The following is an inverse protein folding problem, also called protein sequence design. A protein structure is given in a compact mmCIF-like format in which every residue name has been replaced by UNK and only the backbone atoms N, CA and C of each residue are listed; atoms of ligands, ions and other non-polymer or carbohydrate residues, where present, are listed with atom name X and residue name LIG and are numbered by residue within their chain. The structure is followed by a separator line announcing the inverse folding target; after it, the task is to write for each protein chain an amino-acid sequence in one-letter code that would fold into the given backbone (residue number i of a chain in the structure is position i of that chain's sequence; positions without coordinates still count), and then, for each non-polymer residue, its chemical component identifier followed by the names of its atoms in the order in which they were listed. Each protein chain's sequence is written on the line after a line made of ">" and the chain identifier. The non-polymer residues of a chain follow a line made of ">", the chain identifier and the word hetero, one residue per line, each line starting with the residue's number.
data_IF_601806799616
#
_entry.id   IF_601806799616
#
_cell.length_a   1.000
_cell.length_b   1.000
_cell.length_c   1.000
_cell.angle_alpha   90.00
_cell.angle_beta   90.00
_cell.angle_gamma   90.00
#
_symmetry.space_group_name_H-M   'P 1'
#
loop_
_entity.id
_entity.type
_entity.pdbx_description
1 polymer ?
#
# COMPACT_ATOMS: atom_id res chain seq x y z
N UNK A 1 -50.07 9.63 4.77
CA UNK A 1 -49.21 10.19 5.96
C UNK A 1 -48.41 9.76 7.16
N UNK A 2 -47.19 9.69 7.14
CA UNK A 2 -46.12 9.41 7.98
C UNK A 2 -45.40 9.95 8.43
N UNK A 3 -45.27 10.13 9.72
CA UNK A 3 -45.04 11.27 10.86
C UNK A 3 -43.40 11.93 10.18
N UNK A 4 -43.14 13.46 9.32
CA UNK A 4 -41.95 13.69 9.62
C UNK A 4 -41.80 13.92 11.33
N UNK A 5 -40.30 13.11 11.89
CA UNK A 5 -39.94 13.98 12.82
C UNK A 5 -39.05 14.98 12.36
N UNK A 6 -38.92 16.35 13.36
CA UNK A 6 -37.81 17.27 12.86
C UNK A 6 -36.75 17.10 13.62
N UNK A 7 -35.46 16.68 13.10
CA UNK A 7 -34.04 16.56 13.12
C UNK A 7 -33.57 18.16 13.88
N UNK A 8 -33.53 18.14 15.08
CA UNK A 8 -32.97 19.45 15.21
C UNK A 8 -31.42 19.33 15.59
N UNK A 9 -30.81 20.27 15.34
CA UNK A 9 -29.30 20.86 15.16
C UNK A 9 -28.37 20.10 16.85
N UNK A 10 -27.64 18.50 16.44
CA UNK A 10 -26.55 18.38 17.48
C UNK A 10 -25.83 19.32 17.27
N UNK A 11 -24.97 19.91 18.35
CA UNK A 11 -23.50 20.84 18.70
C UNK A 11 -22.84 20.15 19.02
N UNK A 12 -21.97 19.56 18.49
CA UNK A 12 -20.15 18.89 18.97
C UNK A 12 -19.45 18.82 17.90
N UNK A 13 -18.79 20.05 18.07
CA UNK A 13 -17.06 20.06 16.91
C UNK A 13 -16.14 19.24 17.82
N UNK A 14 -15.79 18.03 17.37
CA UNK A 14 -14.13 17.88 17.34
C UNK A 14 -13.75 16.88 16.64
N UNK A 15 -12.21 16.39 16.05
CA UNK A 15 -11.83 15.79 16.39
C UNK A 15 -11.51 14.09 15.68
N UNK A 16 -10.80 13.56 14.47
CA UNK A 16 -10.52 11.74 14.59
C UNK A 16 -10.05 11.73 13.67
N UNK A 17 -8.53 11.07 14.06
CA UNK A 17 -8.23 9.91 12.88
C UNK A 17 -6.22 9.92 12.61
N UNK A 18 -5.75 8.59 12.34
CA UNK A 18 -4.54 8.65 12.19
C UNK A 18 -4.21 6.83 11.70
N UNK A 19 -3.60 7.40 10.51
CA UNK A 19 -2.43 5.89 10.09
C UNK A 19 -1.23 6.01 9.25
N UNK A 20 -0.11 4.92 9.75
CA UNK A 20 0.50 4.62 8.92
C UNK A 20 2.01 3.85 9.69
N UNK A 21 2.25 2.60 9.51
CA UNK A 21 3.64 2.09 9.86
C UNK A 21 3.58 0.46 9.61
N UNK A 22 3.74 -0.27 8.43
CA UNK A 22 4.56 -1.08 8.34
C UNK A 22 6.02 -1.54 7.52
N UNK A 23 6.47 -0.36 6.92
CA UNK A 23 6.57 -0.03 5.29
C UNK A 23 8.19 -0.18 5.50
N UNK A 24 9.03 0.21 6.24
CA UNK A 24 10.64 0.18 5.69
C UNK A 24 10.84 -0.92 5.98
N UNK A 25 9.94 -2.29 6.17
CA UNK A 25 10.25 -3.17 6.98
C UNK A 25 10.84 -4.48 6.43
N UNK A 26 11.20 -4.80 5.33
CA UNK A 26 11.01 -6.42 4.91
C UNK A 26 11.65 -6.28 4.12
N UNK A 27 13.40 -6.39 4.27
CA UNK A 27 14.55 -6.44 3.42
C UNK A 27 15.52 -7.82 3.96
N UNK A 28 15.22 -8.47 4.19
CA UNK A 28 16.43 -9.61 3.53
C UNK A 28 15.83 -10.94 3.07
N UNK A 29 15.65 -10.93 1.80
CA UNK A 29 15.75 -12.43 1.53
C UNK A 29 16.04 -13.08 0.02
N UNK A 30 17.60 -12.26 -0.33
CA UNK A 30 18.40 -12.63 -1.39
C UNK A 30 19.60 -12.21 -1.10
N UNK A 31 20.64 -13.01 -0.84
CA UNK A 31 22.02 -12.74 -0.82
C UNK A 31 22.86 -14.09 -0.89
N UNK A 32 22.83 -15.14 -1.98
CA UNK A 32 23.75 -15.54 -2.47
C UNK A 32 23.37 -16.20 -3.64
N UNK A 33 24.25 -16.02 -4.63
CA UNK A 33 24.39 -16.42 -6.07
C UNK A 33 24.42 -18.05 -6.39
N UNK A 34 22.90 -19.16 -6.69
CA UNK A 34 23.21 -20.12 -6.90
C UNK A 34 23.66 -20.38 -8.29
N UNK A 35 25.05 -20.80 -8.14
CA UNK A 35 25.50 -21.31 -9.40
C UNK A 35 24.78 -22.56 -9.80
N UNK A 36 23.86 -22.71 -10.82
CA UNK A 36 23.01 -23.89 -11.49
C UNK A 36 22.71 -23.17 -12.61
N UNK A 37 23.76 -23.41 -13.59
CA UNK A 37 23.90 -23.97 -14.65
C UNK A 37 22.66 -24.89 -15.28
N UNK A 38 22.09 -24.15 -16.24
CA UNK A 38 20.71 -24.93 -17.11
C UNK A 38 20.16 -23.97 -17.79
N UNK A 39 20.42 -24.59 -19.15
CA UNK A 39 20.33 -23.96 -20.67
C UNK A 39 18.78 -23.68 -20.95
N UNK A 40 18.49 -22.85 -20.99
CA UNK A 40 17.27 -22.45 -21.50
C UNK A 40 17.36 -21.58 -23.20
N UNK A 41 17.03 -22.76 -24.27
CA UNK A 41 16.78 -22.74 -25.30
C UNK A 41 15.84 -21.14 -25.53
N UNK A 42 16.46 -20.46 -26.69
CA UNK A 42 15.75 -19.09 -27.81
C UNK A 42 14.51 -19.83 -28.05
N UNK A 43 13.14 -19.15 -27.68
CA UNK A 43 11.83 -19.59 -28.53
C UNK A 43 11.98 -18.12 -29.45
N UNK A 44 12.77 -18.23 -30.47
CA UNK A 44 12.74 -17.46 -31.99
C UNK A 44 11.61 -17.79 -32.81
N UNK A 45 10.51 -16.62 -32.53
CA UNK A 45 9.91 -16.35 -33.78
C UNK A 45 9.49 -15.13 -34.36
N UNK A 46 9.46 -14.50 -35.04
CA UNK A 46 9.86 -13.48 -35.79
C UNK A 46 8.64 -12.61 -36.11
N UNK A 47 8.92 -11.61 -36.30
CA UNK A 47 7.84 -10.29 -36.81
C UNK A 47 6.74 -9.70 -35.89
N UNK A 48 7.14 -8.38 -35.01
CA UNK A 48 6.09 -7.59 -34.66
C UNK A 48 6.27 -6.50 -34.88
N UNK A 49 5.76 -5.02 -35.32
CA UNK A 49 6.19 -3.87 -35.51
C UNK A 49 6.61 -2.90 -34.60
N UNK A 50 8.03 -2.81 -34.56
CA UNK A 50 8.23 -1.61 -33.41
C UNK A 50 6.90 -0.39 -33.77
N UNK A 51 6.83 0.02 -32.68
CA UNK A 51 5.74 1.23 -32.49
C UNK A 51 6.87 2.91 -33.07
N UNK A 52 5.77 3.16 -33.60
CA UNK A 52 6.93 4.74 -34.62
C UNK A 52 6.38 5.33 -33.16
N UNK A 53 7.16 6.23 -32.54
CA UNK A 53 7.07 7.34 -32.08
C UNK A 53 5.97 8.76 -32.47
N UNK A 54 5.22 8.53 -32.52
CA UNK A 54 4.64 9.78 -32.68
C UNK A 54 4.82 10.80 -32.59
N UNK A 55 6.24 11.76 -32.80
CA UNK A 55 6.22 12.93 -32.78
C UNK A 55 5.24 14.03 -33.24
N UNK A 56 3.91 14.21 -32.45
CA UNK A 56 3.12 15.88 -32.53
C UNK A 56 2.24 15.75 -31.33
N UNK A 57 2.52 16.50 -30.38
CA UNK A 57 2.00 17.16 -29.86
C UNK A 57 2.41 17.86 -28.38
N UNK A 58 3.65 18.23 -28.61
CA UNK A 58 3.97 19.35 -27.66
C UNK A 58 3.02 20.53 -27.81
N UNK A 59 1.93 20.64 -26.26
CA UNK A 59 2.04 21.88 -26.28
C UNK A 59 3.06 22.05 -25.35
N UNK A 60 3.15 23.55 -26.16
CA UNK A 60 3.90 24.57 -25.43
C UNK A 60 3.83 25.11 -24.16
N UNK A 61 4.19 24.69 -23.07
CA UNK A 61 4.02 25.54 -21.69
C UNK A 61 5.57 26.12 -21.49
N UNK A 62 5.50 27.54 -22.42
CA UNK A 62 6.98 27.85 -21.96
C UNK A 62 6.39 28.65 -21.12
N UNK A 63 7.34 28.12 -19.91
CA UNK A 63 7.46 28.97 -18.52
C UNK A 63 9.03 29.24 -18.58
N UNK A 64 9.16 30.55 -18.73
CA UNK A 64 10.10 31.07 -19.06
C UNK A 64 11.36 31.60 -17.41
N UNK A 65 12.44 30.95 -17.13
CA UNK A 65 13.12 30.30 -15.65
C UNK A 65 13.94 29.08 -15.39
N UNK A 66 14.96 29.37 -16.60
CA UNK A 66 15.84 28.35 -16.48
C UNK A 66 16.23 27.78 -15.31
N UNK A 67 15.84 27.06 -14.84
CA UNK A 67 16.35 26.03 -13.39
C UNK A 67 15.48 25.76 -13.02
N UNK A 68 13.73 25.74 -12.91
CA UNK A 68 12.46 24.79 -12.06
C UNK A 68 12.06 23.90 -13.10
N UNK A 69 12.35 24.09 -14.20
CA UNK A 69 11.83 22.79 -15.27
C UNK A 69 11.95 21.54 -14.92
N UNK A 70 13.45 21.60 -14.94
CA UNK A 70 13.96 20.26 -14.68
C UNK A 70 14.03 19.41 -13.66
N UNK A 71 14.13 20.04 -12.52
CA UNK A 71 13.81 19.89 -11.21
C UNK A 71 12.09 19.02 -10.97
N UNK A 72 11.48 19.69 -11.76
CA UNK A 72 9.70 19.85 -11.43
C UNK A 72 9.76 18.43 -12.31
N UNK A 73 10.06 18.39 -13.15
CA UNK A 73 10.30 16.99 -14.25
C UNK A 73 10.91 15.72 -13.44
N UNK A 74 12.28 15.55 -13.03
CA UNK A 74 12.60 14.97 -12.23
C UNK A 74 11.63 14.36 -10.90
N UNK A 75 11.31 15.39 -10.35
CA UNK A 75 10.12 14.85 -8.99
C UNK A 75 8.92 14.34 -9.61
N UNK A 76 8.48 14.21 -11.06
CA UNK A 76 7.16 13.83 -11.71
C UNK A 76 7.59 12.16 -11.93
N UNK A 77 9.05 11.97 -12.47
CA UNK A 77 10.05 10.68 -12.05
C UNK A 77 10.18 10.02 -11.63
N UNK A 78 10.25 10.44 -10.07
CA UNK A 78 10.45 9.09 -9.08
C UNK A 78 10.15 8.17 -9.16
N UNK A 79 10.08 6.76 -8.48
CA UNK A 79 9.67 6.01 -7.97
C UNK A 79 8.96 6.72 -6.78
N UNK A 80 7.72 5.33 -6.11
CA UNK A 80 7.50 5.64 -4.47
C UNK A 80 8.43 5.71 -3.61
N UNK A 81 9.58 4.79 -3.97
CA UNK A 81 10.93 4.43 -3.24
C UNK A 81 11.79 5.69 -3.21
N UNK A 82 11.74 6.50 -4.74
CA UNK A 82 13.01 7.36 -4.67
C UNK A 82 12.23 9.02 -3.92
N UNK A 83 10.62 9.04 -3.67
CA UNK A 83 10.31 9.48 -3.55
C UNK A 83 10.27 9.79 -1.66
N UNK A 84 9.97 8.53 -0.98
CA UNK A 84 10.39 8.62 -0.06
C UNK A 84 11.62 8.90 0.60
N UNK A 85 12.62 8.61 -0.09
CA UNK A 85 14.37 8.39 0.56
C UNK A 85 14.33 9.79 0.33
N UNK A 86 13.92 10.38 -1.10
CA UNK A 86 14.56 12.33 -1.22
C UNK A 86 13.33 12.89 -0.30
N UNK A 87 12.83 12.44 0.37
CA UNK A 87 11.55 13.62 0.93
C UNK A 87 12.60 14.58 2.59
N UNK A 88 12.22 15.38 1.96
CA UNK A 88 12.94 16.69 2.90
C UNK A 88 12.17 16.62 4.38
N UNK A 89 11.40 16.21 4.47
CA UNK A 89 11.18 16.37 5.43
C UNK A 89 11.35 14.64 6.41
N UNK A 90 11.29 13.86 6.04
CA UNK A 90 11.52 11.95 6.49
C UNK A 90 13.38 12.56 6.62
N UNK A 91 14.03 13.04 5.69
CA UNK A 91 15.49 13.14 5.75
C UNK A 91 15.83 14.27 7.36
N UNK A 92 14.86 14.97 7.55
CA UNK A 92 15.44 15.91 8.86
C UNK A 92 15.27 14.95 9.81
N UNK A 93 13.66 14.64 9.77
CA UNK A 93 13.25 13.19 11.27
C UNK A 93 14.43 12.45 11.26
N UNK A 94 14.99 11.04 9.99
CA UNK A 94 16.03 10.88 10.32
C UNK A 94 17.32 11.08 10.85
N UNK A 95 17.53 12.37 10.28
CA UNK A 95 18.95 12.94 10.41
C UNK A 95 18.62 13.33 11.94
N UNK A 96 17.92 13.83 12.84
CA UNK A 96 17.37 14.09 13.78
C UNK A 96 18.07 12.56 14.88
N UNK A 97 17.00 11.88 14.56
CA UNK A 97 16.80 10.47 15.36
C UNK A 97 18.61 9.79 15.25
N UNK A 98 19.15 10.28 14.26
CA UNK A 98 20.88 10.13 14.07
C UNK A 98 21.46 10.04 14.95
N UNK A 99 20.86 11.58 15.31
CA UNK A 99 21.72 12.79 16.54
C UNK A 99 21.26 11.73 17.60
N UNK A 100 19.95 11.71 17.56
CA UNK A 100 20.05 11.18 19.17
C UNK A 100 20.54 9.35 19.50
N UNK A 101 20.56 8.47 18.52
CA UNK A 101 21.34 7.32 18.34
C UNK A 101 22.90 7.43 18.47
N UNK A 102 23.46 8.56 18.08
CA UNK A 102 24.84 8.36 18.30
C UNK A 102 25.59 9.12 19.33
N UNK A 103 24.25 9.60 20.56
CA UNK A 103 25.09 10.28 21.78
C UNK A 103 25.17 9.25 22.42
N UNK A 104 25.59 9.42 23.49
CA UNK A 104 26.08 8.86 24.74
C UNK A 104 24.81 7.86 25.22
N UNK A 105 24.51 6.89 25.37
CA UNK A 105 23.51 6.27 25.56
C UNK A 105 22.14 6.32 24.82
N UNK A 106 22.25 7.21 23.79
CA UNK A 106 21.67 7.11 22.69
C UNK A 106 20.44 6.42 22.28
N UNK A 107 21.24 5.03 21.86
CA UNK A 107 20.61 3.65 21.61
C UNK A 107 19.59 3.14 22.68
N UNK A 108 19.30 3.42 23.89
CA UNK A 108 18.44 2.88 24.76
C UNK A 108 17.54 3.84 25.13
N UNK A 109 18.00 4.91 25.29
CA UNK A 109 16.83 6.52 24.93
C UNK A 109 16.10 6.39 23.96
N UNK A 110 16.75 6.00 22.66
CA UNK A 110 15.71 5.82 21.63
C UNK A 110 14.82 4.66 21.41
N UNK A 111 15.41 3.50 21.97
CA UNK A 111 14.65 2.17 22.43
C UNK A 111 13.86 2.38 23.08
N UNK A 112 13.55 3.35 24.43
CA UNK A 112 12.48 3.47 24.91
C UNK A 112 11.54 4.70 24.85
N UNK A 113 11.86 5.59 23.45
CA UNK A 113 11.23 6.32 23.05
C UNK A 113 10.18 5.28 21.76
N UNK A 114 10.67 4.55 21.09
CA UNK A 114 10.21 3.12 20.40
C UNK A 114 9.19 2.47 21.26
N UNK A 115 9.68 2.60 22.32
CA UNK A 115 8.79 1.79 23.40
C UNK A 115 7.38 1.78 23.77
N UNK A 116 7.55 3.68 24.17
CA UNK A 116 6.54 4.59 24.56
C UNK A 116 5.48 4.59 23.46
N UNK A 117 6.08 4.73 21.98
CA UNK A 117 5.58 4.95 20.87
C UNK A 117 4.43 3.85 20.84
N UNK A 118 5.34 2.65 20.61
CA UNK A 118 4.26 1.62 21.08
C UNK A 118 3.06 1.32 21.54
N UNK A 119 3.51 1.52 22.70
CA UNK A 119 2.22 2.07 23.95
C UNK A 119 1.46 2.34 23.77
N UNK A 120 1.20 3.32 23.06
CA UNK A 120 0.57 4.88 22.77
C UNK A 120 -0.20 4.74 21.43
N UNK A 121 0.63 3.82 20.10
CA UNK A 121 -0.04 3.00 19.42
C UNK A 121 -0.81 2.01 20.15
N UNK A 122 -0.55 1.54 20.91
CA UNK A 122 -2.08 -0.19 21.06
C UNK A 122 -3.16 0.74 21.99
N UNK A 123 -2.99 1.77 22.89
CA UNK A 123 -3.71 2.37 23.76
C UNK A 123 -4.86 3.38 22.58
N UNK A 124 -4.15 3.97 21.83
CA UNK A 124 -4.71 4.86 21.33
C UNK A 124 -4.32 6.18 21.87
N UNK A 125 -4.00 6.59 22.56
CA UNK A 125 -3.28 7.73 23.25
C UNK A 125 -2.15 8.51 22.48
N UNK A 126 -2.22 10.02 22.52
CA UNK A 126 -1.12 10.29 21.80
C UNK A 126 -0.56 11.48 22.52
N UNK A 127 0.89 11.14 22.60
CA UNK A 127 1.11 12.33 23.54
C UNK A 127 2.39 12.23 23.43
N UNK A 128 3.14 12.85 22.49
CA UNK A 128 4.48 13.52 22.04
C UNK A 128 5.36 13.60 23.10
N UNK A 129 4.85 14.70 23.65
CA UNK A 129 5.55 14.87 24.87
C UNK A 129 6.04 14.20 25.96
N UNK A 130 5.01 12.80 25.97
CA UNK A 130 5.45 11.73 26.86
C UNK A 130 6.51 10.75 26.16
N UNK A 131 6.06 10.38 24.35
CA UNK A 131 7.70 9.49 23.82
C UNK A 131 9.31 10.39 23.61
N UNK A 132 8.50 11.86 23.50
CA UNK A 132 10.14 12.94 23.83
C UNK A 132 10.31 12.71 25.50
N UNK A 133 9.66 12.55 26.49
CA UNK A 133 10.09 12.73 27.97
C UNK A 133 11.08 11.13 28.11
N UNK A 134 10.14 10.21 27.61
CA UNK A 134 10.89 8.68 27.87
C UNK A 134 12.51 8.38 27.90
N UNK A 135 13.09 9.07 27.24
CA UNK A 135 14.35 9.58 27.17
C UNK A 135 15.09 10.57 27.78
N UNK A 136 14.52 11.04 28.66
CA UNK A 136 15.65 12.00 29.29
C UNK A 136 16.99 11.81 30.02
N UNK A 137 18.16 12.27 29.61
CA UNK A 137 18.16 13.38 29.13
C UNK A 137 18.74 13.78 27.50
N UNK A 138 18.09 14.60 26.94
CA UNK A 138 17.84 15.16 25.57
C UNK A 138 19.44 16.27 25.86
N UNK A 139 19.71 16.63 26.31
CA UNK A 139 20.88 17.86 26.66
C UNK A 139 22.41 16.66 26.29
N UNK A 140 22.40 15.82 26.27
CA UNK A 140 23.23 14.81 25.84
C UNK A 140 23.30 14.77 24.08
N UNK A 141 22.58 15.05 23.39
CA UNK A 141 22.00 14.74 22.00
C UNK A 141 22.78 15.88 21.18
N UNK A 142 23.11 16.87 21.55
CA UNK A 142 23.28 18.37 21.19
C UNK A 142 21.59 19.28 20.28
N UNK A 143 20.56 17.75 20.15
CA UNK A 143 19.32 18.64 19.45
C UNK A 143 18.44 19.25 20.85
N UNK A 144 17.81 20.18 20.57
CA UNK A 144 17.04 20.52 21.17
C UNK A 144 15.39 19.84 20.80
N UNK A 145 15.06 19.85 22.12
CA UNK A 145 13.50 19.05 22.60
C UNK A 145 12.43 19.89 21.42
N UNK A 146 12.66 21.08 21.71
CA UNK A 146 11.56 21.60 20.33
C UNK A 146 11.86 21.33 18.84
N UNK A 147 13.40 21.03 18.63
CA UNK A 147 13.47 20.86 17.15
C UNK A 147 13.26 19.41 16.71
N UNK A 148 13.32 18.67 17.86
CA UNK A 148 13.06 17.28 17.51
C UNK A 148 11.79 17.16 17.54
N UNK A 149 10.85 17.44 18.46
CA UNK A 149 9.05 18.34 18.19
C UNK A 149 8.55 18.31 16.82
N UNK A 150 9.28 19.55 16.80
CA UNK A 150 8.75 20.32 15.54
C UNK A 150 9.20 19.32 14.20
N UNK A 151 10.18 18.78 13.75
CA UNK A 151 10.61 18.26 12.90
C UNK A 151 9.78 16.71 12.72
N UNK A 152 9.53 15.95 14.17
CA UNK A 152 8.90 14.68 14.19
C UNK A 152 7.12 15.43 13.83
N UNK A 153 6.92 16.18 14.72
CA UNK A 153 5.31 16.68 13.91
C UNK A 153 5.23 16.61 12.54
N UNK A 154 6.18 17.48 11.78
CA UNK A 154 6.16 17.71 10.31
C UNK A 154 6.44 15.91 9.77
N UNK A 155 7.29 14.86 10.27
CA UNK A 155 7.18 13.49 9.38
C UNK A 155 5.83 13.01 9.92
N UNK A 156 5.38 13.41 10.87
CA UNK A 156 3.89 12.61 11.84
C UNK A 156 3.07 12.95 10.53
N UNK A 157 3.29 14.20 10.14
CA UNK A 157 2.08 14.86 9.28
C UNK A 157 1.69 14.39 7.83
N UNK A 158 3.26 14.21 7.74
CA UNK A 158 3.29 13.67 5.76
C UNK A 158 3.05 11.74 6.21
N UNK A 159 3.32 11.15 7.31
CA UNK A 159 2.46 9.77 7.60
C UNK A 159 1.27 9.46 8.13
N UNK A 160 0.75 10.55 7.57
CA UNK A 160 -0.78 10.45 8.01
C UNK A 160 -1.52 9.50 7.09
N UNK A 161 -2.66 8.91 6.87
CA UNK A 161 -3.16 8.58 6.09
C UNK A 161 -4.21 9.20 5.44
N UNK A 162 -4.79 10.04 6.75
CA UNK A 162 -5.88 10.76 6.47
C UNK A 162 -5.77 12.31 5.12
N UNK A 163 -7.00 13.15 4.66
CA UNK A 163 -6.70 13.58 3.48
C UNK A 163 -6.32 15.19 4.00
N UNK A 164 -5.64 15.39 5.32
CA UNK A 164 -5.16 16.74 5.87
C UNK A 164 -4.34 17.21 5.15
N UNK A 165 -3.58 16.96 4.20
CA UNK A 165 -2.47 17.54 4.08
C UNK A 165 -2.84 17.78 1.89
N UNK A 166 -4.11 17.17 1.24
CA UNK A 166 -4.30 17.05 0.19
C UNK A 166 -5.03 18.23 -0.61
N UNK A 167 -4.51 18.52 -1.31
CA UNK A 167 -5.27 19.54 -2.53
C UNK A 167 -6.28 18.54 -2.92
N UNK A 168 -7.84 19.48 -2.63
CA UNK A 168 -9.07 19.02 -3.19
C UNK A 168 -9.33 19.23 -4.61
N UNK A 169 -9.64 19.22 -5.38
CA UNK A 169 -10.51 19.82 -6.52
C UNK A 169 -11.84 18.75 -7.12
N UNK A 170 -12.69 19.94 -6.91
CA UNK A 170 -14.31 19.33 -7.18
C UNK A 170 -14.56 19.58 -8.62
N UNK A 171 -14.44 18.77 -9.56
CA UNK A 171 -14.37 18.42 -10.89
C UNK A 171 -15.59 19.31 -10.99
N UNK A 172 -15.56 19.85 -12.49
CA UNK A 172 -16.86 20.55 -13.39
C UNK A 172 -17.07 20.33 -14.74
N UNK A 173 -16.22 19.72 -14.88
CA UNK A 173 -16.19 19.23 -16.46
C UNK A 173 -14.66 18.58 -16.59
N UNK A 174 -14.71 17.36 -17.61
CA UNK A 174 -13.55 16.84 -17.98
C UNK A 174 -13.34 15.77 -19.58
N UNK A 175 -12.06 16.08 -19.75
CA UNK A 175 -12.12 14.94 -20.97
C UNK A 175 -10.65 14.25 -20.75
N UNK A 176 -11.33 12.74 -20.99
CA UNK A 176 -9.92 12.19 -20.74
C UNK A 176 -9.28 12.06 -19.69
N UNK A 177 -8.22 12.84 -19.66
CA UNK A 177 -7.09 13.40 -18.69
C UNK A 177 -6.86 14.44 -18.41
N UNK A 178 -7.68 15.66 -19.15
CA UNK A 178 -7.78 16.92 -19.05
C UNK A 178 -9.08 17.19 -17.86
N UNK A 179 -8.82 18.06 -16.75
CA UNK A 179 -9.68 18.40 -15.98
C UNK A 179 -9.85 19.75 -15.94
N UNK A 180 -11.20 20.57 -15.80
CA UNK A 180 -11.46 21.10 -15.08
C UNK A 180 -12.18 21.36 -14.09
N UNK A 181 -11.66 21.97 -12.64
CA UNK A 181 -12.76 21.77 -11.58
C UNK A 181 -12.54 23.57 -10.72
N UNK A 182 -12.97 23.47 -9.61
CA UNK A 182 -12.93 23.97 -8.45
C UNK A 182 -12.41 23.89 -7.27
N UNK A 183 -11.05 24.74 -6.91
CA UNK A 183 -10.02 24.47 -5.89
C UNK A 183 -10.12 26.00 -5.02
N UNK A 184 -10.11 25.62 -3.76
CA UNK A 184 -10.58 26.79 -2.94
C UNK A 184 -11.63 27.89 -3.40
N UNK A 185 -12.22 27.41 -4.24
CA UNK A 185 -13.46 28.50 -4.90
C UNK A 185 -12.42 29.50 -6.23
N UNK A 186 -11.22 28.94 -6.58
CA UNK A 186 -11.10 29.10 -8.07
C UNK A 186 -11.09 28.45 -9.03
N UNK A 187 -11.24 28.86 -10.12
CA UNK A 187 -11.76 27.67 -10.86
C UNK A 187 -9.59 27.57 -11.77
N UNK A 188 -10.11 26.13 -11.93
CA UNK A 188 -8.28 25.51 -12.05
C UNK A 188 -8.71 24.56 -13.30
N UNK A 189 -7.71 24.72 -14.42
CA UNK A 189 -7.26 23.62 -15.34
C UNK A 189 -6.30 22.63 -15.14
N UNK A 190 -5.91 21.27 -15.19
CA UNK A 190 -4.59 20.31 -15.16
C UNK A 190 -4.76 19.47 -15.83
N UNK A 191 -4.41 18.77 -16.10
CA UNK A 191 -3.60 17.87 -17.18
C UNK A 191 -3.06 16.68 -16.24
N UNK A 192 -3.46 15.63 -16.16
CA UNK A 192 -2.99 14.31 -16.08
C UNK A 192 -2.43 13.58 -16.69
N UNK A 193 -1.05 12.96 -16.02
CA UNK A 193 -0.38 12.07 -16.83
C UNK A 193 -0.45 10.48 -16.54
N UNK A 194 -1.19 9.56 -17.30
CA UNK A 194 -0.59 7.91 -16.48
C UNK A 194 0.57 7.45 -16.94
N UNK A 195 1.41 7.54 -15.10
CA UNK A 195 2.55 7.31 -16.03
C UNK A 195 2.86 5.77 -16.31
N UNK A 196 3.75 5.11 -16.96
CA UNK A 196 4.10 4.03 -17.89
C UNK A 196 4.47 2.90 -16.25
N UNK A 197 3.94 1.58 -16.97
CA UNK A 197 3.48 0.52 -16.12
C UNK A 197 5.32 -0.29 -15.37
N UNK A 198 6.05 0.46 -15.52
CA UNK A 198 7.11 0.84 -15.09
C UNK A 198 7.62 1.40 -13.98
N UNK A 199 6.54 2.82 -14.06
CA UNK A 199 7.26 3.40 -12.72
C UNK A 199 6.25 3.00 -11.81
N UNK A 200 6.99 2.44 -10.49
CA UNK A 200 6.59 1.39 -9.88
C UNK A 200 5.61 1.99 -8.38
N UNK A 201 4.95 3.12 -9.26
CA UNK A 201 3.04 3.34 -8.44
C UNK A 201 2.19 2.25 -9.16
N UNK A 202 1.24 1.57 -7.78
CA UNK A 202 0.93 0.81 -7.88
C UNK A 202 -0.50 1.32 -8.58
N UNK A 203 -2.41 0.85 -8.38
CA UNK A 203 -2.94 0.93 -8.75
C UNK A 203 -3.65 2.32 -8.15
N UNK A 204 -3.10 2.80 -6.94
CA UNK A 204 -4.09 4.17 -6.58
C UNK A 204 -3.44 5.33 -6.28
N UNK A 205 -2.04 5.83 -7.11
CA UNK A 205 -1.63 6.63 -7.11
C UNK A 205 -0.74 6.77 -8.46
N UNK A 206 -1.64 6.24 -9.56
CA UNK A 206 -0.56 6.15 -10.68
C UNK A 206 -0.74 7.45 -11.77
N UNK A 207 -1.67 8.35 -10.93
CA UNK A 207 -1.21 10.12 -12.24
C UNK A 207 -1.09 10.66 -11.43
N UNK A 208 -0.27 11.66 -12.11
CA UNK A 208 0.08 12.79 -11.92
C UNK A 208 0.34 14.30 -12.48
N UNK A 209 -0.08 15.44 -11.85
CA UNK A 209 -0.42 16.50 -12.18
C UNK A 209 0.81 17.03 -13.58
N UNK A 210 0.93 16.63 -14.74
CA UNK A 210 1.50 17.33 -15.67
C UNK A 210 1.82 18.66 -15.79
N UNK A 211 0.22 19.54 -15.99
CA UNK A 211 -0.07 20.84 -16.24
C UNK A 211 -1.13 21.09 -15.32
N UNK A 212 -0.76 22.54 -14.87
CA UNK A 212 -2.05 22.95 -14.27
C UNK A 212 -1.29 24.15 -13.06
N UNK A 213 -2.34 24.50 -11.87
CA UNK A 213 -1.77 25.74 -10.92
C UNK A 213 -0.08 25.14 -10.63
N UNK A 214 0.75 26.43 -10.39
CA UNK A 214 1.86 25.97 -9.49
C UNK A 214 1.80 24.84 -8.14
N UNK A 215 0.78 24.76 -7.44
CA UNK A 215 0.93 24.48 -6.42
C UNK A 215 0.13 22.91 -6.34
N UNK A 216 -0.38 22.50 -7.59
CA UNK A 216 -0.49 20.95 -8.04
C UNK A 216 0.72 20.31 -9.24
N UNK A 217 1.29 21.42 -9.48
CA UNK A 217 2.35 20.48 -10.55
C UNK A 217 2.87 19.61 -9.77
N UNK A 218 3.43 18.32 -9.97
CA UNK A 218 4.11 17.34 -9.84
C UNK A 218 3.34 16.38 -8.44
N UNK A 219 2.38 16.87 -8.26
CA UNK A 219 1.53 16.33 -7.30
C UNK A 219 1.18 14.97 -8.13
N UNK A 220 0.48 13.88 -7.35
CA UNK A 220 -0.39 12.92 -7.93
C UNK A 220 -1.76 12.74 -7.04
N UNK A 221 -2.49 12.07 -7.99
CA UNK A 221 -4.03 11.70 -7.50
C UNK A 221 -4.01 10.52 -6.53
N UNK A 222 -4.20 10.69 -5.08
CA UNK A 222 -4.22 10.00 -3.88
C UNK A 222 -5.73 9.34 -4.01
N UNK A 223 -6.36 9.77 -4.08
CA UNK A 223 -8.01 9.34 -4.07
C UNK A 223 -9.21 9.95 -4.89
N UNK A 224 -9.95 9.27 -5.31
CA UNK A 224 -11.37 10.22 -5.68
C UNK A 224 -12.72 9.55 -5.13
N UNK A 225 -13.05 10.76 -4.59
CA UNK A 225 -14.28 10.93 -4.28
C UNK A 225 -15.48 10.96 -5.06
N UNK A 226 -16.16 9.78 -5.46
CA UNK A 226 -17.41 10.08 -6.44
C UNK A 226 -18.67 10.49 -5.46
N UNK A 227 -19.03 11.83 -5.57
CA UNK A 227 -20.15 11.82 -4.49
C UNK A 227 -21.50 11.74 -5.32
N UNK A 228 -21.92 10.78 -6.53
CA UNK A 228 -22.85 10.50 -7.31
C UNK A 228 -23.09 8.50 -7.06
N UNK A 229 -22.91 7.86 -6.10
CA UNK A 229 -22.85 6.68 -6.56
C UNK A 229 -24.04 5.74 -6.55
N UNK A 230 -25.07 6.66 -6.84
CA UNK A 230 -26.29 5.58 -8.49
C UNK A 230 -25.87 5.08 -9.29
N UNK A 231 -24.80 5.42 -10.30
CA UNK A 231 -24.18 5.14 -11.09
C UNK A 231 -22.89 4.58 -11.20
N UNK A 232 -22.86 2.81 -11.43
CA UNK A 232 -22.28 1.56 -11.52
C UNK A 232 -20.83 2.03 -11.63
N UNK A 233 -19.92 1.55 -10.80
CA UNK A 233 -18.70 1.50 -11.14
C UNK A 233 -17.95 1.04 -12.32
N UNK A 234 -17.71 2.17 -13.15
CA UNK A 234 -17.06 1.97 -14.37
C UNK A 234 -15.89 0.86 -14.18
N UNK A 235 -15.78 0.43 -15.33
CA UNK A 235 -14.54 -0.77 -15.13
C UNK A 235 -12.90 0.18 -14.87
N UNK A 236 -12.68 1.21 -14.69
CA UNK A 236 -11.66 1.83 -14.10
C UNK A 236 -12.00 3.07 -13.59
N UNK A 237 -11.46 3.03 -11.95
CA UNK A 237 -12.15 3.72 -11.10
C UNK A 237 -11.41 5.56 -11.61
N UNK A 238 -10.71 5.48 -12.56
CA UNK A 238 -10.50 6.81 -13.58
C UNK A 238 -11.30 7.19 -14.50
N UNK A 239 -11.75 5.63 -14.86
CA UNK A 239 -12.59 6.27 -16.13
C UNK A 239 -14.20 6.52 -16.03
N UNK A 240 -14.70 6.49 -14.66
CA UNK A 240 -15.43 6.46 -14.23
C UNK A 240 -15.96 8.18 -13.20
N UNK A 241 -15.12 9.32 -13.58
CA UNK A 241 -14.95 9.89 -13.10
C UNK A 241 -15.84 10.93 -13.58
N UNK A 242 -16.41 11.53 -12.67
CA UNK A 242 -17.65 12.70 -13.18
C UNK A 242 -17.87 14.03 -13.15
N UNK A 243 -18.42 15.04 -13.89
CA UNK A 243 -18.72 16.21 -12.86
C UNK A 243 -18.85 16.10 -11.71
N UNK A 244 -18.77 17.22 -10.75
CA UNK A 244 -19.46 16.78 -9.22
C UNK A 244 -17.97 15.90 -8.06
N UNK A 245 -17.36 15.46 -8.71
CA UNK A 245 -16.57 14.07 -8.07
C UNK A 245 -15.24 15.29 -7.40
N UNK A 246 -14.71 14.54 -6.56
CA UNK A 246 -13.52 15.55 -6.01
C UNK A 246 -12.48 14.26 -5.88
N UNK A 247 -11.24 14.98 -6.91
CA UNK A 247 -9.46 15.15 -6.43
C UNK A 247 -8.78 15.21 -5.58
N UNK A 248 -8.43 14.08 -4.80
CA UNK A 248 -7.05 14.20 -3.81
C UNK A 248 -6.17 14.30 -4.35
N UNK A 249 -5.25 15.55 -4.06
CA UNK A 249 -3.97 15.25 -4.96
C UNK A 249 -3.10 15.91 -3.51
N UNK A 250 -1.64 14.50 -3.48
CA UNK A 250 -0.48 14.87 -2.74
C UNK A 250 0.56 14.88 -3.21
N UNK A 251 1.82 15.38 -2.23
CA UNK A 251 3.21 15.47 -2.79
C UNK A 251 3.60 14.15 -3.14
N UNK A 252 4.32 13.94 -4.22
CA UNK A 252 4.82 12.32 -4.06
C UNK A 252 5.31 11.55 -3.07
N UNK A 253 6.05 12.16 -2.08
CA UNK A 253 6.18 11.36 -0.87
C UNK A 253 5.15 10.53 0.10
N UNK A 254 4.22 11.44 0.41
CA UNK A 254 2.58 11.17 0.92
C UNK A 254 2.29 10.57 -0.35
N UNK A 255 2.22 10.89 -1.36
CA UNK A 255 1.05 9.93 -2.36
C UNK A 255 2.18 8.14 -2.20
N UNK A 256 3.46 8.37 -1.78
CA UNK A 256 4.21 6.72 -1.64
C UNK A 256 3.55 6.31 -0.38
N UNK A 257 3.15 7.01 0.75
CA UNK A 257 3.12 6.65 1.92
C UNK A 257 2.04 6.38 1.46
N UNK A 258 0.93 6.86 1.02
CA UNK A 258 -0.68 6.09 0.98
C UNK A 258 -0.59 4.94 -0.14
N UNK A 259 0.22 4.79 -0.81
CA UNK A 259 0.44 3.90 -1.96
C UNK A 259 0.25 2.22 -1.48
N UNK A 260 1.77 2.89 -0.40
CA UNK A 260 1.84 1.45 0.66
C UNK A 260 1.09 1.29 1.49
N UNK A 261 0.73 2.45 2.41
CA UNK A 261 -0.36 1.63 3.26
C UNK A 261 -1.39 0.84 2.88
N UNK A 262 -2.22 1.68 1.36
CA UNK A 262 -3.15 0.61 0.75
C UNK A 262 -3.03 -0.54 0.08
N UNK A 263 -1.79 -0.72 -0.27
CA UNK A 263 -1.37 -2.14 -0.45
C UNK A 263 -1.47 -3.32 0.58
N UNK A 264 -0.55 -2.74 1.70
CA UNK A 264 -1.40 -3.26 2.85
C UNK A 264 -2.53 -3.41 3.63
N UNK A 265 -3.20 -2.58 3.51
CA UNK A 265 -4.38 -2.99 4.22
C UNK A 265 -5.64 -3.67 3.05
N UNK A 266 -5.14 -3.69 1.51
CA UNK A 266 -5.88 -4.42 0.39
C UNK A 266 -7.00 -5.44 0.63
N UNK A 267 -6.01 -6.66 1.80
CA UNK A 267 -6.42 -7.84 2.00
C UNK A 267 -7.82 -7.74 2.49
N UNK A 268 -7.89 -6.57 3.52
CA UNK A 268 -8.97 -6.25 4.56
C UNK A 268 -10.23 -5.67 3.64
N UNK A 269 -9.76 -4.54 3.44
CA UNK A 269 -10.81 -3.75 2.42
C UNK A 269 -10.86 -4.80 1.16
N UNK A 270 -10.61 -5.44 0.84
CA UNK A 270 -11.30 -6.80 -0.34
C UNK A 270 -11.70 -7.87 0.25
N UNK A 271 -11.95 -8.27 1.55
CA UNK A 271 -12.59 -9.16 1.72
C UNK A 271 -14.06 -9.47 1.61
N UNK A 272 -14.88 -8.84 1.31
CA UNK A 272 -15.91 -8.81 0.86
C UNK A 272 -16.50 -9.46 -0.59
N UNK A 273 -15.05 -9.34 -1.64
CA UNK A 273 -15.58 -9.66 -2.68
C UNK A 273 -14.76 -11.33 -2.73
N UNK A 274 -14.53 -12.01 -1.39
CA UNK A 274 -13.76 -13.32 -1.43
C UNK A 274 -15.22 -14.56 -2.13
N UNK A 275 -16.49 -14.22 -2.00
CA UNK A 275 -17.32 -14.65 -2.35
C UNK A 275 -17.32 -14.68 -4.04
N UNK A 276 -16.94 -13.77 -4.47
CA UNK A 276 -16.74 -13.28 -6.17
C UNK A 276 -15.72 -14.43 -6.65
N UNK A 277 -14.88 -14.08 -6.08
CA UNK A 277 -13.48 -14.88 -6.58
C UNK A 277 -13.75 -16.06 -6.39
N UNK A 278 -14.14 -16.88 -5.18
CA UNK A 278 -14.50 -18.33 -5.27
C UNK A 278 -15.41 -19.12 -6.43
N UNK A 279 -16.22 -17.80 -6.84
CA UNK A 279 -17.39 -18.35 -8.10
C UNK A 279 -16.67 -18.38 -9.28
N UNK A 280 -15.28 -17.05 -9.59
CA UNK A 280 -14.67 -16.92 -10.63
C UNK A 280 -14.00 -18.32 -11.13
N UNK A 281 -13.15 -18.71 -9.77
CA UNK A 281 -12.51 -20.15 -10.01
C UNK A 281 -13.34 -21.54 -9.97
N UNK A 282 -14.30 -21.43 -9.53
CA UNK A 282 -15.05 -22.54 -9.86
C UNK A 282 -15.82 -22.54 -11.33
N UNK A 283 -16.13 -21.76 -11.77
CA UNK A 283 -16.54 -21.33 -13.40
C UNK A 283 -15.35 -21.53 -14.34
N UNK A 284 -14.00 -21.19 -13.87
CA UNK A 284 -12.71 -21.38 -14.84
C UNK A 284 -12.74 -23.00 -15.10
N UNK A 285 -12.75 -23.64 -13.58
CA UNK A 285 -13.00 -25.17 -13.38
C UNK A 285 -14.11 -26.18 -13.91
N UNK A 286 -15.12 -25.43 -14.95
CA UNK A 286 -16.26 -26.10 -15.24
C UNK A 286 -17.23 -26.61 -14.02
N UNK A 287 -16.68 -26.27 -12.61
CA UNK A 287 -17.73 -26.80 -11.45
C UNK A 287 -19.08 -25.99 -11.18
N UNK A 288 -19.49 -24.82 -12.12
CA UNK A 288 -20.10 -23.91 -11.80
C UNK A 288 -21.11 -23.75 -13.11
N UNK A 289 -21.07 -24.97 -14.04
CA UNK A 289 -22.18 -24.60 -15.36
C UNK A 289 -23.39 -24.31 -15.29
N UNK A 290 -23.41 -23.13 -15.31
CA UNK A 290 -24.95 -22.39 -15.60
C UNK A 290 -25.54 -21.98 -14.05
N UNK A 291 -24.21 -21.13 -13.30
CA UNK A 291 -24.41 -19.97 -12.21
C UNK A 291 -24.39 -18.62 -13.40
N UNK A 292 -25.21 -18.01 -12.88
CA UNK A 292 -25.42 -16.66 -13.53
C UNK A 292 -25.20 -15.46 -12.40
N UNK A 293 -23.84 -14.76 -12.68
CA UNK A 293 -23.59 -13.45 -11.48
C UNK A 293 -24.61 -12.43 -11.94
N UNK A 294 -24.97 -11.75 -11.16
CA UNK A 294 -26.35 -10.61 -11.43
C UNK A 294 -25.55 -9.80 -10.15
N UNK A 295 -24.72 -8.48 -11.25
CA UNK A 295 -24.64 -7.43 -11.28
C UNK A 295 -25.58 -5.86 -11.52
N UNK A 296 -26.00 -5.53 -10.19
CA UNK A 296 -27.18 -4.46 -10.30
C UNK A 296 -28.29 -4.76 -10.98
N UNK A 297 -28.37 -6.18 -10.54
CA UNK A 297 -29.96 -6.34 -11.34
C UNK A 297 -29.94 -7.16 -12.74
N UNK A 298 -28.77 -7.04 -13.20
CA UNK A 298 -28.41 -7.56 -14.55
C UNK A 298 -27.58 -8.92 -14.83
N UNK A 299 -27.83 -9.62 -15.20
CA UNK A 299 -27.26 -10.89 -15.36
C UNK A 299 -26.12 -10.43 -16.36
N UNK A 300 -24.43 -10.82 -15.71
CA UNK A 300 -23.53 -10.51 -16.11
C UNK A 300 -22.40 -11.53 -16.74
N UNK A 301 -21.94 -11.60 -17.84
CA UNK A 301 -20.75 -12.82 -18.59
C UNK A 301 -19.72 -13.03 -17.53
N UNK A 302 -19.39 -14.17 -16.96
CA UNK A 302 -18.11 -14.50 -16.14
C UNK A 302 -17.01 -13.65 -16.91
N UNK A 303 -16.75 -13.54 -18.37
CA UNK A 303 -16.13 -13.30 -19.03
C UNK A 303 -15.73 -11.08 -19.04
N UNK A 304 -16.68 -11.17 -18.40
CA UNK A 304 -17.13 -9.53 -18.47
C UNK A 304 -16.75 -9.08 -16.66
N UNK A 305 -16.26 -10.09 -15.51
CA UNK A 305 -16.21 -10.50 -14.51
C UNK A 305 -15.01 -10.02 -14.53
N UNK A 306 -14.13 -8.48 -14.53
CA UNK A 306 -12.71 -8.49 -14.38
C UNK A 306 -12.57 -8.04 -13.33
N UNK A 307 -11.48 -9.10 -12.42
CA UNK A 307 -10.66 -8.42 -10.87
C UNK A 307 -9.60 -7.58 -11.27
N UNK A 308 -9.10 -7.29 -10.95
CA UNK A 308 -7.57 -6.70 -11.17
C UNK A 308 -6.85 -7.76 -10.40
N UNK A 309 -5.28 -8.31 -11.33
CA UNK A 309 -4.74 -9.08 -10.20
C UNK A 309 -4.10 -9.17 -8.86
N UNK A 310 -3.34 -7.95 -8.68
CA UNK A 310 -3.37 -7.09 -7.18
C UNK A 310 -4.49 -7.63 -6.20
N UNK A 311 -5.81 -7.13 -6.48
CA UNK A 311 -6.85 -7.39 -5.80
C UNK A 311 -7.31 -8.91 -5.84
N UNK A 312 -7.35 -9.79 -6.74
CA UNK A 312 -7.35 -11.09 -6.60
C UNK A 312 -6.26 -11.82 -5.90
N UNK A 313 -5.08 -11.30 -5.71
CA UNK A 313 -3.69 -11.87 -4.99
C UNK A 313 -4.30 -11.30 -3.27
N UNK A 314 -4.83 -9.89 -3.40
CA UNK A 314 -5.44 -9.98 -2.07
C UNK A 314 -6.46 -10.27 -0.76
N UNK A 315 -7.13 -10.93 -2.36
CA UNK A 315 -8.29 -11.65 -1.81
C UNK A 315 -7.75 -12.79 -1.28
N UNK A 316 -6.92 -13.84 -2.30
CA UNK A 316 -6.36 -14.83 -1.69
C UNK A 316 -5.91 -15.03 -0.05
N UNK A 317 -5.05 -13.99 -0.32
CA UNK A 317 -4.05 -13.25 1.22
C UNK A 317 -4.92 -13.40 1.60
N UNK A 318 -6.08 -12.50 2.27
CA UNK A 318 -7.44 -12.56 3.01
C UNK A 318 -7.93 -13.81 3.42
N UNK A 319 -7.96 -14.66 2.37
CA UNK A 319 -8.46 -16.66 3.38
C UNK A 319 -7.54 -17.20 3.64
N UNK A 320 -6.18 -16.91 3.51
CA UNK A 320 -4.99 -17.42 3.84
C UNK A 320 -5.21 -17.10 5.35
N UNK A 321 -4.67 -15.84 5.14
CA UNK A 321 -4.55 -15.06 6.69
C UNK A 321 -5.73 -15.53 7.98
N UNK A 322 -7.02 -16.35 7.60
CA UNK A 322 -7.90 -16.49 8.27
C UNK A 322 -7.64 -18.05 8.74
N UNK A 323 -6.87 -18.93 7.99
CA UNK A 323 -6.45 -19.79 8.44
C UNK A 323 -5.81 -20.39 8.83
N UNK A 324 -4.86 -19.13 9.61
CA UNK A 324 -3.77 -18.96 10.19
C UNK A 324 -4.25 -19.27 11.55
N UNK A 325 -3.52 -19.66 12.18
CA UNK A 325 -3.77 -20.03 13.88
C UNK A 325 -3.47 -18.85 15.03
N UNK A 326 -2.55 -18.04 14.65
CA UNK A 326 -2.03 -17.14 15.87
C UNK A 326 -1.80 -15.49 14.75
N UNK A 327 -1.92 -14.65 15.69
CA UNK A 327 -1.83 -13.23 15.19
C UNK A 327 -0.39 -13.24 14.82
N UNK A 328 0.29 -13.39 15.34
CA UNK A 328 2.03 -13.44 15.18
C UNK A 328 2.26 -14.31 13.99
N UNK A 329 1.83 -15.27 13.51
CA UNK A 329 2.30 -15.51 12.01
C UNK A 329 1.09 -14.41 11.14
N UNK A 330 0.11 -14.41 11.36
CA UNK A 330 -0.68 -13.53 10.44
C UNK A 330 0.22 -12.27 10.24
N UNK A 331 0.53 -11.56 11.62
CA UNK A 331 1.38 -10.23 11.39
C UNK A 331 2.77 -10.55 10.18
N UNK A 332 3.29 -11.57 10.60
CA UNK A 332 4.63 -12.26 9.84
C UNK A 332 4.12 -12.32 8.33
N UNK A 333 3.35 -12.96 8.56
CA UNK A 333 2.79 -13.14 6.78
C UNK A 333 2.42 -12.12 6.10
N UNK A 334 1.75 -10.67 6.78
CA UNK A 334 1.40 -9.47 5.95
C UNK A 334 2.67 -8.53 5.40
N UNK A 335 3.39 -8.63 6.90
CA UNK A 335 4.95 -8.01 6.52
C UNK A 335 5.71 -8.86 5.79
N UNK A 336 5.51 -10.35 5.51
CA UNK A 336 6.20 -10.90 3.79
C UNK A 336 5.77 -10.51 2.79
N UNK A 337 4.22 -10.53 2.96
CA UNK A 337 3.61 -9.93 1.80
C UNK A 337 3.69 -8.27 1.48
N UNK A 338 3.86 -7.29 2.40
CA UNK A 338 4.36 -6.30 2.07
C UNK A 338 5.99 -5.60 1.42
N UNK A 339 6.97 -6.90 2.04
CA UNK A 339 8.18 -7.10 1.61
C UNK A 339 7.77 -6.95 -0.41
N UNK A 340 6.89 -7.80 -0.50
CA UNK A 340 7.05 -8.65 -2.06
C UNK A 340 6.67 -7.38 -2.58
N UNK A 341 6.03 -6.20 -2.33
CA UNK A 341 5.25 -5.14 -2.80
C UNK A 341 6.41 -4.29 -4.05
N UNK A 342 6.59 -3.71 -5.34
CA UNK A 342 7.43 -3.33 -5.89
C UNK A 342 8.04 -2.41 -5.15
N UNK A 343 7.61 -1.53 -4.64
CA UNK A 343 7.97 -0.06 -4.18
C UNK A 343 8.28 -0.23 -2.95
N UNK A 344 8.19 -0.82 -1.99
CA UNK A 344 8.89 -1.44 -0.51
C UNK A 344 10.32 -2.12 -1.15
N UNK A 345 10.26 -2.86 -2.18
CA UNK A 345 11.48 -3.79 -2.23
C UNK A 345 12.20 -2.49 -2.76
N UNK A 346 11.82 -1.83 -3.81
CA UNK A 346 12.86 -0.80 -4.00
C UNK A 346 13.39 -0.07 -2.84
N UNK A 347 12.67 0.45 -2.01
CA UNK A 347 12.72 1.48 -0.90
C UNK A 347 13.61 0.94 -0.18
N UNK A 348 13.47 -0.34 0.05
CA UNK A 348 14.58 -0.96 1.18
C UNK A 348 16.45 -0.96 -0.05
N UNK A 349 16.60 -1.39 -1.16
CA UNK A 349 17.08 -1.39 -1.65
C UNK A 349 18.10 -0.11 -1.74
N UNK A 350 17.40 0.99 -1.82
CA UNK A 350 17.61 2.51 -1.41
C UNK A 350 18.42 2.97 -0.38
N UNK A 351 17.56 2.38 0.88
CA UNK A 351 17.62 2.43 2.00
C UNK A 351 18.84 1.73 2.49
N UNK A 352 19.72 0.67 2.53
CA UNK A 352 20.90 -0.54 2.28
C UNK A 352 21.61 0.34 1.48
N UNK A 353 21.06 1.67 0.53
CA UNK A 353 22.45 2.06 0.20
C UNK A 353 22.79 3.88 0.31
N UNK A 354 22.17 3.92 1.26
CA UNK A 354 22.20 5.40 2.25
C UNK A 354 22.33 5.22 3.54
N UNK A 355 23.89 5.20 3.82
CA UNK A 355 24.35 5.12 5.31
C UNK A 355 23.33 5.78 6.97
N UNK A 356 23.13 6.60 6.33
CA UNK A 356 21.79 7.03 7.27
C UNK A 356 21.00 6.26 7.49
N UNK A 357 20.12 6.14 6.20
CA UNK A 357 19.09 5.08 6.16
C UNK A 357 19.35 4.14 6.54
N UNK A 358 20.33 3.05 6.65
CA UNK A 358 20.46 2.17 6.90
C UNK A 358 20.96 2.34 8.01
N UNK A 359 21.78 2.83 9.15
CA UNK A 359 22.21 3.42 10.58
C UNK A 359 20.77 2.99 11.20
N UNK A 360 19.67 4.10 11.28
CA UNK A 360 18.68 4.07 11.54
C UNK A 360 17.79 2.28 11.41
N UNK A 361 17.96 2.14 10.44
CA UNK A 361 17.27 0.53 10.56
C UNK A 361 17.71 0.22 11.12
N UNK A 362 19.23 -0.47 11.19
CA UNK A 362 19.70 -1.39 11.67
C UNK A 362 19.43 -1.13 13.57
N UNK A 363 19.04 -0.24 14.26
CA UNK A 363 18.79 0.09 15.64
C UNK A 363 17.61 -0.23 15.91
N UNK A 364 16.44 0.07 14.42
CA UNK A 364 15.37 -0.45 15.44
C UNK A 364 15.24 -2.08 14.98
N UNK A 365 15.84 -3.10 14.78
CA UNK A 365 15.76 -4.05 14.30
C UNK A 365 15.04 -5.01 14.93
N UNK A 366 15.12 -4.73 16.27
CA UNK A 366 14.60 -5.77 17.40
C UNK A 366 12.86 -5.68 17.53
N UNK A 367 12.78 -4.28 17.43
CA UNK A 367 11.43 -3.65 17.57
C UNK A 367 10.36 -3.81 16.28
N UNK A 368 10.70 -4.44 15.38
CA UNK A 368 10.49 -4.68 13.77
C UNK A 368 8.64 -4.78 13.81
N UNK A 369 8.59 -6.36 14.43
CA UNK A 369 7.26 -7.20 14.51
C UNK A 369 6.27 -5.86 15.23
N UNK A 370 6.71 -5.58 16.47
CA UNK A 370 6.01 -5.20 17.52
C UNK A 370 5.39 -3.48 16.96
N UNK A 371 6.76 -2.35 16.28
CA UNK A 371 6.27 -1.58 16.11
C UNK A 371 4.97 -1.39 14.18
N UNK A 372 5.32 -2.61 13.94
CA UNK A 372 3.98 -3.10 12.32
C UNK A 372 2.93 -3.35 13.27
N UNK A 373 2.99 -3.93 14.15
CA UNK A 373 1.83 -4.71 14.72
C UNK A 373 1.03 -3.25 15.24
N UNK A 374 1.46 -2.76 16.23
CA UNK A 374 0.83 -1.76 17.24
C UNK A 374 -0.02 -0.59 16.06
N UNK A 375 0.94 -0.69 14.71
CA UNK A 375 0.50 1.09 14.14
C UNK A 375 -0.56 0.05 13.29
N UNK A 376 -0.54 -0.84 12.41
CA UNK A 376 -1.27 -1.65 11.87
C UNK A 376 -3.39 -1.74 12.90
N UNK A 377 -2.88 -1.85 14.29
CA UNK A 377 -3.65 -1.85 14.77
C UNK A 377 -4.49 -0.66 15.71
N UNK A 378 -3.37 0.20 15.33
CA UNK A 378 -3.91 1.79 15.15
C UNK A 378 -4.49 1.72 14.11
N UNK A 379 -4.29 1.77 12.58
CA UNK A 379 -4.69 2.26 11.45
C UNK A 379 -5.79 1.65 11.62
N UNK A 380 -6.28 0.68 11.66
CA UNK A 380 -7.45 -0.34 11.52
C UNK A 380 -8.79 0.11 12.69
N UNK A 381 -8.24 0.72 13.46
CA UNK A 381 -9.19 1.66 14.61
C UNK A 381 -9.65 2.52 13.91
N UNK A 382 -8.82 3.22 13.23
CA UNK A 382 -9.58 4.83 12.35
C UNK A 382 -10.38 4.82 11.46
N UNK A 383 -9.97 3.26 10.71
CA UNK A 383 -11.12 2.93 10.17
C UNK A 383 -12.26 2.44 10.79
N UNK A 384 -13.82 3.41 10.79
CA UNK A 384 -14.72 2.98 11.34
C UNK A 384 -15.58 2.13 9.80
N UNK A 385 -14.88 0.92 10.65
CA UNK A 385 -15.62 -0.42 9.46
C UNK A 385 -16.59 -0.78 10.65
N UNK A 386 -17.75 0.10 10.53
CA UNK A 386 -19.07 -0.41 10.53
C UNK A 386 -19.25 -1.72 10.26
N UNK A 387 -19.46 -2.75 10.90
CA UNK A 387 -19.17 -4.11 10.91
C UNK A 387 -20.19 -5.04 10.01
N UNK A 388 -21.09 -3.79 9.30
CA UNK A 388 -22.60 -4.40 9.18
C UNK A 388 -23.34 -3.52 8.27
N UNK A 389 -22.67 -2.97 7.54
CA UNK A 389 -23.09 -2.63 5.88
C UNK A 389 -22.63 -2.90 4.67
N UNK A 390 -23.13 -3.86 3.79
CA UNK A 390 -22.59 -4.02 2.34
C UNK A 390 -22.18 -3.15 1.68
N UNK A 391 -22.24 -2.03 2.33
CA UNK A 391 -22.25 -1.08 1.49
C UNK A 391 -20.55 0.07 1.32
N UNK A 392 -20.16 0.31 0.24
CA UNK A 392 -18.99 0.75 0.74
C UNK A 392 -19.33 2.53 0.68
N UNK A 393 -19.18 2.50 1.80
CA UNK A 393 -18.79 4.27 1.88
C UNK A 393 -17.49 4.88 2.35
N UNK A 394 -16.83 5.50 0.88
CA UNK A 394 -15.73 6.45 1.43
C UNK A 394 -15.77 7.31 2.49
N UNK A 395 -15.35 6.92 3.70
CA UNK A 395 -14.92 7.69 4.55
C UNK A 395 -13.90 9.16 4.91
N UNK A 396 -14.52 10.42 4.65
CA UNK A 396 -13.39 11.18 5.16
C UNK A 396 -12.87 11.18 6.57
N UNK A 397 -11.60 10.91 6.69
CA UNK A 397 -11.08 10.48 8.11
C UNK A 397 -10.06 11.33 8.07
N UNK A 398 -10.33 11.88 9.95
CA UNK A 398 -9.85 13.34 10.06
C UNK A 398 -8.70 13.10 11.21
N UNK A 399 -7.78 13.61 11.88
CA UNK A 399 -6.36 13.89 12.53
C UNK A 399 -6.19 13.94 13.66
N UNK A 400 -5.05 12.73 14.44
CA UNK A 400 -4.75 12.41 15.47
C UNK A 400 -3.75 12.26 15.93
N UNK A 401 -2.42 13.22 15.28
CA UNK A 401 -1.53 13.22 14.81
C UNK A 401 0.28 12.40 15.46
N UNK A 402 0.05 12.33 16.53
CA UNK A 402 1.59 12.49 17.82
C UNK A 402 2.23 10.70 18.06
N UNK A 403 2.02 10.10 18.57
CA UNK A 403 2.10 8.54 18.72
C UNK A 403 2.54 8.08 18.06
N UNK A 404 1.72 8.11 16.54
CA UNK A 404 1.27 7.21 15.31
C UNK A 404 2.24 7.33 14.59
N UNK A 405 3.69 8.14 14.48
CA UNK A 405 4.62 8.39 13.45
C UNK A 405 6.07 8.76 13.94
N UNK A 406 6.18 8.95 15.51
CA UNK A 406 7.22 8.92 16.03
C UNK A 406 7.48 6.95 15.77
N UNK A 407 6.56 6.40 16.19
CA UNK A 407 6.69 4.54 15.90
C UNK A 407 7.05 4.57 14.77
N UNK A 408 6.81 5.26 14.00
CA UNK A 408 7.00 5.41 12.08
C UNK A 408 7.96 5.15 11.39
N UNK A 409 9.04 6.31 11.69
CA UNK A 409 10.36 6.29 11.60
C UNK A 409 10.91 4.96 12.12
N UNK A 410 10.02 4.42 13.44
CA UNK A 410 10.87 3.48 14.17
C UNK A 410 9.85 1.95 13.65
N UNK A 411 9.35 1.62 13.51
CA UNK A 411 9.12 0.59 12.76
C UNK A 411 9.44 0.04 11.26
N UNK A 412 9.65 0.96 10.80
CA UNK A 412 10.00 0.85 9.53
C UNK A 412 11.62 0.76 9.14
N UNK A 413 12.03 1.65 9.85
CA UNK A 413 13.52 1.21 9.87
C UNK A 413 14.11 -0.04 10.44
N UNK A 414 13.33 -0.54 11.78
CA UNK A 414 13.64 -1.68 12.16
C UNK A 414 13.39 -2.84 11.49
N UNK A 415 12.82 -2.40 10.20
CA UNK A 415 12.17 -4.05 9.62
C UNK A 415 12.78 -4.01 8.51
N UNK A 416 13.42 -3.05 7.78
CA UNK A 416 14.76 -3.12 6.52
C UNK A 416 16.15 -4.58 7.60
N UNK A 417 15.81 -4.00 8.84
CA UNK A 417 17.22 -4.86 9.69
C UNK A 417 16.86 -6.34 9.92
N UNK A 418 16.09 -6.43 10.56
CA UNK A 418 15.41 -8.38 10.79
C UNK A 418 15.81 -9.12 9.94
N UNK A 419 15.00 -8.75 8.68
CA UNK A 419 15.10 -9.51 7.06
C UNK A 419 16.51 -10.11 7.12
N UNK A 420 18.00 -10.86 7.49
CA UNK A 420 18.57 -11.89 7.18
C UNK A 420 18.38 -13.09 7.28
N UNK A 421 17.20 -12.72 9.28
CA UNK A 421 17.31 -13.88 9.70
C UNK A 421 15.74 -14.51 9.57
N UNK A 422 15.13 -13.64 9.08
CA UNK A 422 13.63 -14.10 8.22
C UNK A 422 13.67 -14.98 6.78
N UNK A 423 14.74 -14.77 6.30
CA UNK A 423 15.20 -15.64 4.91
C UNK A 423 15.90 -16.98 5.20
N UNK A 424 16.50 -17.09 6.52
CA UNK A 424 17.35 -18.37 6.95
C UNK A 424 15.84 -19.01 7.40
N UNK A 425 14.31 -18.23 8.07
CA UNK A 425 13.32 -19.23 8.66
C UNK A 425 12.64 -19.37 7.21
N UNK A 426 12.29 -18.65 6.14
CA UNK A 426 12.27 -19.06 4.92
C UNK A 426 12.81 -20.31 4.11
N UNK A 427 13.99 -20.27 4.36
CA UNK A 427 14.95 -21.44 3.32
C UNK A 427 14.13 -22.73 4.13
N UNK A 428 14.16 -22.71 5.84
CA UNK A 428 13.51 -24.13 6.82
C UNK A 428 12.62 -24.12 6.52
N UNK A 429 11.45 -23.27 6.25
CA UNK A 429 10.03 -23.81 6.00
C UNK A 429 9.98 -24.36 5.19
N UNK A 430 10.46 -23.37 3.84
CA UNK A 430 10.54 -23.96 2.82
C UNK A 430 11.11 -25.15 2.22
N UNK A 431 12.08 -26.31 2.85
CA UNK A 431 12.69 -27.48 2.85
C UNK A 431 11.29 -28.12 3.94
N UNK A 432 10.92 -27.89 5.08
CA UNK A 432 10.08 -28.55 5.21
C UNK A 432 8.50 -28.90 4.90
N UNK A 433 8.33 -28.24 3.69
CA UNK A 433 6.90 -27.82 2.85
C UNK A 433 7.10 -28.97 1.48
N UNK A 434 8.31 -29.34 1.15
CA UNK A 434 8.32 -30.28 0.16
C UNK A 434 7.75 -31.60 0.85
N UNK A 435 6.39 -31.51 0.62
CA UNK A 435 5.67 -33.22 0.46
C UNK A 435 6.71 -33.81 -0.25
N UNK A 436 6.84 -35.44 0.10
CA UNK A 436 7.39 -36.23 -1.13
C UNK A 436 6.13 -35.79 -1.86
N UNK A 437 6.90 -35.78 -2.94
CA UNK A 437 6.70 -35.99 -4.33
C UNK A 437 6.23 -37.34 -4.69
N UNK A 438 5.25 -37.63 -4.42
CA UNK A 438 5.10 -39.19 -4.74
C UNK A 438 5.00 -39.21 -6.42
N UNK A 439 6.11 -39.05 -7.28
CA UNK A 439 6.34 -39.05 -8.69
C UNK A 439 5.66 -40.66 -8.84
N UNK A 440 4.82 -39.97 -9.41
CA UNK A 440 4.90 -41.24 -10.28
C UNK A 440 5.67 -41.62 -11.13
N UNK A 441 5.82 -42.64 -10.86
CA UNK A 441 7.19 -43.46 -11.95
C UNK A 441 6.68 -43.86 -13.01
N UNK A 442 6.81 -43.35 -13.95
CA UNK A 442 6.78 -43.70 -15.58
C UNK A 442 6.75 -44.90 -15.75
N UNK A 443 5.86 -45.98 -15.23
CA UNK A 443 6.88 -47.64 -15.48
C UNK A 443 5.36 -47.79 -16.95
N UNK A 444 6.09 -47.96 -17.70
CA UNK A 444 5.69 -48.51 -19.25
C UNK A 444 4.32 -49.36 -18.87
N UNK A 445 3.20 -49.39 -19.77
CA UNK A 445 2.46 -49.78 -19.94
C UNK A 445 2.28 -51.46 -20.54
N UNK A 446 2.05 -52.14 -19.63
CA UNK A 446 1.82 -53.59 -20.65
C UNK A 446 1.03 -53.71 -21.07
N UNK A 447 1.26 -54.09 -22.85
CA UNK A 447 0.54 -54.37 -23.51
C UNK A 447 -0.62 -55.81 -23.53
N UNK A 448 -1.49 -55.17 -24.02
CA UNK A 448 -2.85 -56.40 -24.26
C UNK A 448 -2.79 -57.86 -23.70
N UNK A 449 -4.04 -57.92 -23.00
CA UNK A 449 -5.06 -58.94 -23.76
C UNK A 449 -6.29 -59.57 -22.41
N UNK A 450 -7.16 -60.47 -22.60
CA UNK A 450 -8.41 -59.93 -23.23
C UNK A 450 -9.50 -60.43 -21.99
N UNK A 451 -10.58 -59.56 -22.05
CA UNK A 451 -11.92 -59.44 -21.33
C UNK A 451 -12.49 -60.80 -21.15
N UNK A 452 -12.91 -61.43 -19.65
CA UNK A 452 -13.63 -62.51 -19.41
C UNK A 452 -14.53 -61.93 -18.41
N UNK A 453 -15.25 -61.82 -18.13
CA UNK A 453 -16.97 -62.31 -17.31
C UNK A 453 -16.43 -62.24 -15.99
N UNK A 454 -17.64 -61.40 -15.14
CA UNK A 454 -17.98 -62.16 -13.51
C UNK A 454 -18.43 -61.34 -12.40
N UNK A 455 -19.39 -60.57 -12.95
CA UNK A 455 -19.92 -60.55 -11.16
C UNK A 455 -20.40 -61.86 -10.34
N UNK A 456 -20.06 -61.13 -9.07
CA UNK A 456 -21.42 -61.52 -8.34
C UNK A 456 -21.28 -59.90 -7.16
N UNK A 457 -22.54 -59.25 -7.15
CA UNK A 457 -22.86 -58.41 -5.75
C UNK A 457 -22.67 -59.85 -4.67
N UNK A 458 -22.59 -58.84 -3.24
CA UNK A 458 -23.47 -59.71 -2.09
C UNK A 458 -22.57 -59.09 -0.65
N UNK A 459 -23.26 -59.04 -0.03
CA UNK A 459 -24.92 -58.21 0.63
C UNK A 459 -24.11 -57.49 1.74
N UNK A 460 -25.08 -56.16 2.11
CA UNK A 460 -25.00 -55.29 3.67
C UNK A 460 -25.76 -56.67 4.22
N UNK A 461 -24.65 -56.34 5.59
CA UNK A 461 -25.35 -56.84 7.30
C UNK A 461 -25.48 -55.35 7.59
#
# INVERSE_FOLDING_TARGET
>A
SRPTHPIQPWPCQAACGVMLLPLLGCCALLGRPSRLGGAARPWGGPGGPTPRRCGACRIGVRAGGGGGSDQLEERMFQSPAEALISSAVLRRGASLLLHVIRAEGGRALFGDMVDEAVAQLRSGEEDLDAILRAGEPWNATGVSRAEAAEALEEALRLLDIGNSCEEVVELTSHSVLDFCGVMRGESVRLSLERRDARSAWGLYSPFAVVAGPPGLLGKRVVEVDCKNESDAPADDPFFGIKAGDRLYFADPDRAAVKEIALHDHLPEMSRWLAPLLEIMYKVERGEAAGLSVVVDGKPTAFEDLFLEDELQEAIAFSMLTKQMNGEDERVRARMERLADFPAVRELQRLVTSDADWQEVAEVLRPKSQAVYEAARTASLRTRSLTPDEDRVVVYGVRASEIALAVAAILAGLALAACAPKLAELRDTWGAEKSLPLYGLQDGEAPRTAPLLYGTPLMPLS
#
